data_IF_458788766211
#
_entry.id   IF_458788766211
#
_cell.length_a   1.000
_cell.length_b   1.000
_cell.length_c   1.000
_cell.angle_alpha   90.00
_cell.angle_beta   90.00
_cell.angle_gamma   90.00
#
_symmetry.space_group_name_H-M   'P 1'
#
loop_
_entity.id
_entity.type
_entity.pdbx_description
1 polymer ?
#
# COMPACT_ATOMS: atom_id res chain seq x y z
N UNK A 1 -13.54 19.28 -4.87
CA UNK A 1 -13.98 17.73 -5.48
C UNK A 1 -13.59 16.89 -4.05
N UNK A 2 -13.78 15.74 -3.99
CA UNK A 2 -13.17 15.00 -2.74
C UNK A 2 -12.26 14.31 -3.51
N UNK A 3 -10.91 13.57 -2.58
CA UNK A 3 -10.26 12.81 -2.97
C UNK A 3 -10.04 11.79 -2.11
N UNK A 4 -10.12 10.66 -3.19
CA UNK A 4 -10.58 9.08 -2.35
C UNK A 4 -9.15 8.31 -2.73
N UNK A 5 -8.16 7.94 -2.40
CA UNK A 5 -7.13 7.03 -2.71
C UNK A 5 -7.00 5.57 -2.31
N UNK A 6 -7.01 5.17 -3.13
CA UNK A 6 -6.38 3.43 -3.11
C UNK A 6 -4.69 2.92 -3.44
N UNK A 7 -4.84 2.93 -1.95
CA UNK A 7 -3.56 2.48 -1.52
C UNK A 7 -3.30 1.19 -1.79
N UNK A 8 -3.91 0.16 -1.83
CA UNK A 8 -3.71 -1.14 -1.38
C UNK A 8 -2.40 -2.06 -2.27
N UNK A 9 -2.18 -1.61 -3.49
CA UNK A 9 -1.00 -1.42 -4.09
C UNK A 9 0.37 -0.50 -3.55
N UNK A 10 0.32 0.20 -2.99
CA UNK A 10 0.84 1.67 -2.82
C UNK A 10 1.45 1.28 -1.47
N UNK A 11 0.28 0.83 -0.12
CA UNK A 11 1.09 0.58 1.47
C UNK A 11 2.18 -0.33 1.41
N UNK A 12 2.31 -1.78 0.74
CA UNK A 12 3.32 -2.16 1.22
C UNK A 12 4.72 -1.91 0.56
N UNK A 13 5.05 -1.03 -0.10
CA UNK A 13 6.01 -0.95 -0.86
C UNK A 13 6.93 0.73 -0.38
N UNK A 14 5.76 1.79 0.21
CA UNK A 14 6.03 3.13 0.54
C UNK A 14 5.22 3.76 1.66
N UNK A 15 6.04 4.64 2.37
CA UNK A 15 5.24 4.89 3.45
C UNK A 15 4.43 6.02 3.14
N UNK A 16 3.12 5.67 3.53
CA UNK A 16 1.97 6.64 3.71
C UNK A 16 2.10 7.58 4.64
N UNK A 17 2.19 9.17 4.16
CA UNK A 17 1.47 10.34 5.16
C UNK A 17 0.28 11.20 4.46
N UNK A 18 -0.64 10.85 4.99
CA UNK A 18 -1.80 11.30 4.64
C UNK A 18 -1.86 12.60 4.30
N UNK A 19 -1.01 13.62 5.00
CA UNK A 19 -1.03 14.99 5.40
C UNK A 19 -0.29 15.62 4.45
N UNK A 20 1.03 14.34 3.67
CA UNK A 20 1.12 15.07 2.39
C UNK A 20 0.64 14.47 1.00
N UNK A 21 -0.12 13.67 1.00
CA UNK A 21 -1.24 13.46 -0.19
C UNK A 21 -2.21 13.98 -0.13
N UNK A 22 -2.43 14.90 0.84
CA UNK A 22 -3.82 15.91 0.74
C UNK A 22 -4.89 15.32 0.58
N UNK A 23 -5.34 14.21 0.41
CA UNK A 23 -6.21 13.06 0.21
C UNK A 23 -7.09 13.67 1.49
N UNK A 24 -8.76 13.15 1.09
CA UNK A 24 -9.32 13.16 2.15
C UNK A 24 -10.35 11.94 2.79
N UNK A 25 -9.82 10.51 2.09
CA UNK A 25 -10.17 9.47 2.43
C UNK A 25 -8.77 8.75 1.80
N UNK A 26 -8.73 7.42 2.29
CA UNK A 26 -7.29 6.36 2.14
C UNK A 26 -7.91 4.94 2.55
N UNK A 27 -7.38 3.99 1.28
CA UNK A 27 -8.23 2.65 1.46
C UNK A 27 -6.88 1.87 1.60
N UNK A 28 -6.72 1.03 2.01
CA UNK A 28 -5.38 0.09 1.88
C UNK A 28 -5.69 -1.31 2.77
N UNK A 29 -5.02 -2.52 2.37
CA UNK A 29 -5.89 -3.95 2.93
C UNK A 29 -4.05 -4.33 3.18
N UNK A 30 -4.48 -5.01 5.20
CA UNK A 30 -3.28 -5.19 5.23
C UNK A 30 -2.32 -6.38 5.16
N UNK A 31 -3.41 -7.71 4.26
CA UNK A 31 -2.70 -8.72 3.65
C UNK A 31 -1.73 -8.52 2.38
N UNK A 32 -1.45 -7.21 2.15
CA UNK A 32 -0.57 -6.95 1.38
C UNK A 32 0.89 -6.59 1.74
N UNK A 33 0.83 -6.01 3.42
CA UNK A 33 1.83 -5.57 3.93
C UNK A 33 2.15 -6.67 5.36
N UNK A 34 2.29 -7.81 5.43
CA UNK A 34 2.20 -8.91 6.12
C UNK A 34 0.81 -9.23 7.27
N UNK A 35 0.21 -8.41 7.12
CA UNK A 35 -1.09 -8.36 8.01
C UNK A 35 -2.18 -9.54 7.49
N UNK A 36 -3.57 -9.32 8.23
CA UNK A 36 -4.84 -10.76 8.14
C UNK A 36 -5.19 -9.44 6.94
N UNK A 37 -6.36 -10.61 6.42
CA UNK A 37 -7.65 -10.02 5.44
C UNK A 37 -8.08 -9.37 6.01
N UNK A 38 -8.12 -7.89 6.18
CA UNK A 38 -8.39 -6.74 6.63
C UNK A 38 -8.82 -5.59 5.61
N UNK A 39 -9.61 -4.66 5.64
CA UNK A 39 -9.88 -3.41 5.20
C UNK A 39 -9.24 -2.05 6.17
N UNK A 40 -8.75 -1.05 5.61
CA UNK A 40 -8.23 0.13 6.16
C UNK A 40 -8.81 0.75 5.45
N UNK A 41 -9.58 1.85 6.28
CA UNK A 41 -10.25 3.14 5.88
C UNK A 41 -10.10 4.25 6.76
N UNK A 42 -9.15 5.35 5.88
CA UNK A 42 -8.44 6.38 6.96
C UNK A 42 -9.60 7.66 6.02
N UNK A 43 -9.73 8.23 7.13
CA UNK A 43 -10.62 9.41 6.36
C UNK A 43 -10.38 10.73 7.10
N UNK A 44 -10.64 11.85 6.91
CA UNK A 44 -10.58 13.44 7.34
C UNK A 44 -11.75 13.44 8.55
N UNK A 45 -11.83 13.66 9.59
CA UNK A 45 -12.54 13.61 10.54
C UNK A 45 -13.67 13.90 10.14
N UNK A 46 -13.96 15.21 9.92
CA UNK A 46 -14.70 16.17 9.23
C UNK A 46 -16.03 15.91 8.52
N UNK A 47 -14.86 14.82 7.20
CA UNK A 47 -15.91 14.18 6.47
C UNK A 47 -16.23 12.91 6.60
N UNK A 48 -15.65 12.16 7.25
CA UNK A 48 -16.28 11.38 8.35
C UNK A 48 -17.71 11.49 8.96
N UNK A 49 -17.67 12.71 9.79
CA UNK A 49 -18.73 13.11 10.21
C UNK A 49 -19.76 13.68 9.36
N UNK A 50 -19.88 14.32 8.17
CA UNK A 50 -20.81 14.81 6.92
C UNK A 50 -21.35 13.79 6.84
N UNK A 51 -20.65 12.97 5.68
CA UNK A 51 -20.99 11.44 4.93
C UNK A 51 -22.24 10.83 5.17
N UNK A 52 -22.94 10.84 4.49
CA UNK A 52 -24.56 9.70 5.07
C UNK A 52 -23.36 8.22 4.99
N UNK A 53 -24.17 7.64 6.22
CA UNK A 53 -23.63 6.63 6.47
C UNK A 53 -25.24 5.00 6.46
N UNK A 54 -24.85 4.35 5.55
CA UNK A 54 -25.83 3.37 5.55
C UNK A 54 -25.01 2.36 6.61
N UNK A 55 -26.37 2.46 7.70
CA UNK A 55 -25.96 1.68 9.57
C UNK A 55 -27.01 1.37 9.55
N UNK A 56 -26.99 0.05 10.62
CA UNK A 56 -27.32 -0.74 11.53
C UNK A 56 -28.25 0.76 12.23
N UNK A 57 -29.47 0.61 12.39
CA UNK A 57 -30.74 1.12 13.62
C UNK A 57 -29.91 1.28 14.40
N UNK A 58 -29.16 0.49 15.45
CA UNK A 58 -28.54 0.39 16.68
C UNK A 58 -26.76 0.68 16.35
N UNK A 59 -26.31 0.97 15.79
CA UNK A 59 -25.13 1.16 15.67
C UNK A 59 -25.35 2.83 16.50
N UNK A 60 -24.01 3.39 16.97
CA UNK A 60 -24.01 4.56 17.80
C UNK A 60 -23.77 5.89 16.23
N UNK A 61 -23.77 7.11 16.81
CA UNK A 61 -23.23 7.69 15.41
C UNK A 61 -21.98 8.23 15.67
N UNK A 62 -21.30 7.70 16.69
CA UNK A 62 -20.02 8.12 17.43
C UNK A 62 -18.66 7.52 16.23
N UNK A 63 -17.93 8.22 15.75
CA UNK A 63 -16.82 8.09 15.03
C UNK A 63 -15.74 6.87 15.87
N UNK A 64 -14.77 6.23 15.87
CA UNK A 64 -15.40 5.17 14.21
C UNK A 64 -16.18 4.63 14.26
N UNK A 65 -17.45 4.37 15.02
CA UNK A 65 -18.33 2.90 15.17
C UNK A 65 -19.37 3.12 14.26
N UNK A 66 -19.40 4.56 13.78
CA UNK A 66 -20.74 5.25 12.95
C UNK A 66 -20.09 4.38 11.17
N UNK A 67 -19.43 3.72 11.00
CA UNK A 67 -18.58 3.45 9.92
C UNK A 67 -18.33 2.18 9.89
N UNK A 68 -18.43 1.34 11.11
CA UNK A 68 -18.69 -0.48 11.60
C UNK A 68 -19.87 -0.76 11.68
N UNK A 69 -20.27 -1.93 10.46
CA UNK A 69 -21.33 -2.34 10.73
C UNK A 69 -21.36 -3.76 11.26
N UNK A 70 -21.44 -3.82 12.52
CA UNK A 70 -21.72 -5.04 13.41
C UNK A 70 -20.64 -5.55 14.14
N UNK A 71 -20.66 -6.50 15.03
CA UNK A 71 -19.37 -6.66 15.55
C UNK A 71 -17.92 -6.93 14.86
N UNK A 72 -16.71 -6.33 15.27
CA UNK A 72 -15.55 -6.38 14.28
C UNK A 72 -14.84 -7.66 14.34
N UNK A 73 -13.95 -7.76 13.40
CA UNK A 73 -12.53 -9.10 13.41
C UNK A 73 -11.76 -8.21 14.54
N UNK A 74 -11.76 -8.43 16.06
CA UNK A 74 -10.88 -8.02 16.85
C UNK A 74 -9.16 -8.98 16.67
N UNK A 75 -9.38 -10.29 16.35
CA UNK A 75 -8.26 -10.37 15.70
C UNK A 75 -7.62 -10.16 14.34
N UNK A 76 -8.53 -9.94 13.70
CA UNK A 76 -7.86 -8.93 12.32
C UNK A 76 -7.03 -7.52 12.96
N UNK A 77 -8.03 -7.08 13.72
CA UNK A 77 -7.47 -5.68 13.75
C UNK A 77 -5.99 -5.75 15.17
N UNK A 78 -5.68 -6.58 15.44
CA UNK A 78 -4.59 -7.37 16.50
C UNK A 78 -3.98 -7.42 15.68
N UNK A 79 -3.86 -8.72 14.39
CA UNK A 79 -2.79 -8.60 13.42
C UNK A 79 -2.32 -7.63 12.48
N UNK A 80 -3.41 -7.39 12.42
CA UNK A 80 -2.91 -5.78 11.33
C UNK A 80 -1.83 -4.76 12.24
N UNK A 81 -1.89 -4.54 13.64
CA UNK A 81 -1.39 -3.91 15.04
C UNK A 81 -0.11 -4.95 14.53
N UNK A 82 0.32 -5.85 14.64
CA UNK A 82 1.23 -6.55 15.02
C UNK A 82 1.89 -6.72 13.69
N UNK A 83 1.38 -6.64 12.24
CA UNK A 83 2.19 -6.40 11.14
C UNK A 83 2.61 -4.99 10.89
N UNK A 84 2.49 -3.81 11.61
CA UNK A 84 2.88 -2.37 11.83
C UNK A 84 4.20 -2.40 12.42
N UNK A 85 4.22 -3.11 13.61
CA UNK A 85 4.79 -3.26 14.50
C UNK A 85 6.32 -4.37 13.53
N UNK A 86 5.61 -5.35 13.26
CA UNK A 86 6.39 -6.28 12.36
C UNK A 86 7.66 -5.22 11.23
N UNK A 87 6.94 -4.46 10.53
CA UNK A 87 7.93 -3.58 9.55
C UNK A 87 8.61 -2.73 10.38
N UNK A 88 8.29 -2.15 11.86
CA UNK A 88 8.65 -0.97 12.70
C UNK A 88 9.96 -1.57 13.24
N UNK A 89 9.99 -3.13 13.47
CA UNK A 89 10.64 -3.95 13.70
C UNK A 89 12.00 -4.25 12.71
N UNK A 90 11.50 -4.62 11.17
CA UNK A 90 12.62 -4.46 10.42
C UNK A 90 13.55 -3.08 10.11
N UNK A 91 12.42 -1.78 10.58
CA UNK A 91 13.46 -0.85 10.19
C UNK A 91 14.39 -0.54 11.43
N UNK A 92 14.47 -1.23 12.51
CA UNK A 92 15.51 -0.86 13.57
C UNK A 92 16.49 -1.84 13.39
N UNK A 93 16.42 -3.21 12.73
CA UNK A 93 17.51 -4.07 13.04
C UNK A 93 17.92 -3.67 11.04
N UNK A 94 17.33 -3.26 10.40
CA UNK A 94 18.35 -2.70 9.40
C UNK A 94 19.00 -1.30 9.87
N UNK A 95 18.25 -0.71 10.16
CA UNK A 95 19.07 0.67 10.79
C UNK A 95 20.21 0.56 12.10
N UNK A 96 19.94 -0.58 12.53
CA UNK A 96 21.01 -0.91 13.94
C UNK A 96 20.68 0.22 15.14
N UNK A 97 19.43 0.63 15.10
CA UNK A 97 18.80 1.70 16.22
C UNK A 97 17.48 1.05 16.60
N UNK A 98 18.02 0.08 17.87
CA UNK A 98 16.76 -0.61 18.49
C UNK A 98 15.36 0.51 19.53
N UNK A 99 16.09 1.69 20.06
CA UNK A 99 15.41 3.03 20.55
C UNK A 99 14.73 3.49 19.63
N UNK A 100 14.58 3.74 18.07
CA UNK A 100 13.75 4.42 17.54
C UNK A 100 12.31 4.17 18.06
N UNK A 101 11.30 5.45 17.96
CA UNK A 101 9.89 5.27 18.15
C UNK A 101 9.23 4.54 16.54
N UNK A 102 8.17 4.08 17.15
CA UNK A 102 7.59 3.43 15.97
C UNK A 102 7.39 4.10 14.64
N UNK A 103 7.43 5.39 14.84
CA UNK A 103 7.05 6.33 13.08
C UNK A 103 8.27 6.62 12.47
N UNK A 104 9.19 6.69 13.31
CA UNK A 104 11.29 6.81 13.30
C UNK A 104 11.55 5.06 12.29
N UNK A 105 11.02 3.90 13.01
CA UNK A 105 11.94 2.88 12.49
C UNK A 105 10.61 2.65 11.04
N UNK A 106 9.38 3.20 10.82
CA UNK A 106 8.73 2.92 9.93
C UNK A 106 8.96 3.49 8.97
N UNK A 107 9.83 4.79 9.14
CA UNK A 107 10.75 5.77 8.24
C UNK A 107 11.72 5.21 7.60
N UNK A 108 12.54 4.60 8.42
CA UNK A 108 13.76 3.61 8.25
C UNK A 108 13.67 2.04 7.39
N UNK A 109 12.33 1.53 7.49
CA UNK A 109 11.95 0.53 7.32
C UNK A 109 11.85 0.76 5.28
N UNK A 110 10.77 1.31 5.20
CA UNK A 110 10.37 1.74 4.17
C UNK A 110 11.17 1.94 3.22
N UNK A 111 12.41 2.86 3.98
CA UNK A 111 13.57 3.33 2.97
C UNK A 111 14.31 2.29 2.65
N UNK A 112 14.40 0.89 3.85
CA UNK A 112 15.08 -0.08 2.91
C UNK A 112 14.61 -1.34 2.09
N UNK A 113 13.37 -0.86 2.11
CA UNK A 113 12.06 -1.84 1.37
C UNK A 113 12.48 -1.11 -0.17
N UNK A 114 12.03 0.32 -0.15
CA UNK A 114 12.07 1.23 -1.52
C UNK A 114 14.12 0.98 -2.30
N UNK A 115 14.96 1.12 -1.43
CA UNK A 115 16.00 0.96 -2.43
C UNK A 115 15.80 -0.76 -2.50
N UNK A 116 15.77 -1.90 -1.29
CA UNK A 116 15.71 -2.90 -1.93
C UNK A 116 15.15 -3.38 -3.31
N UNK A 117 13.28 -2.87 -3.63
CA UNK A 117 12.75 -2.82 -4.56
C UNK A 117 13.17 -2.19 -5.42
N UNK A 118 13.70 -1.41 -5.24
CA UNK A 118 14.26 -0.22 -6.57
C UNK A 118 15.25 -1.27 -7.11
N UNK A 119 16.40 -1.84 -6.84
CA UNK A 119 16.95 -2.62 -7.30
C UNK A 119 16.09 -3.84 -8.09
N UNK A 120 15.09 -4.12 -7.52
CA UNK A 120 14.44 -5.72 -7.97
C UNK A 120 14.10 -5.19 -9.31
N UNK A 121 13.41 -4.04 -9.17
CA UNK A 121 12.52 -3.43 -10.59
C UNK A 121 13.03 -2.82 -11.57
N UNK A 122 14.73 -2.88 -11.50
CA UNK A 122 15.64 -2.27 -12.54
C UNK A 122 16.05 -3.70 -13.07
N UNK A 123 16.63 -4.31 -12.65
CA UNK A 123 16.59 -5.77 -13.39
C UNK A 123 15.76 -6.34 -14.02
N UNK A 124 14.18 -5.96 -13.68
CA UNK A 124 13.00 -6.42 -14.30
C UNK A 124 12.85 -5.62 -15.06
N UNK A 125 12.62 -4.38 -15.62
CA UNK A 125 11.94 -3.69 -16.65
C UNK A 125 13.38 -3.48 -17.70
N UNK A 126 14.97 -4.06 -17.43
CA UNK A 126 16.25 -4.63 -18.14
C UNK A 126 15.73 -6.06 -18.61
N UNK A 127 14.95 -6.88 -17.92
CA UNK A 127 14.80 -7.85 -18.91
C UNK A 127 13.51 -8.16 -19.86
N UNK A 128 12.51 -7.20 -19.30
CA UNK A 128 11.66 -6.77 -20.34
C UNK A 128 12.09 -6.29 -21.82
N UNK A 129 12.32 -5.09 -21.26
CA UNK A 129 13.14 -4.55 -22.23
C UNK A 129 14.13 -5.23 -23.71
N UNK A 130 14.56 -6.72 -23.56
CA UNK A 130 15.09 -7.52 -23.80
C UNK A 130 13.90 -8.24 -24.88
N UNK A 131 12.71 -8.29 -24.47
CA UNK A 131 11.66 -9.38 -25.25
C UNK A 131 11.49 -8.27 -26.27
N UNK A 132 11.35 -9.39 -27.35
CA UNK A 132 11.16 -8.51 -28.92
C UNK A 132 9.48 -8.43 -28.44
N UNK A 133 8.88 -7.52 -28.66
CA UNK A 133 7.65 -7.16 -29.25
C UNK A 133 6.62 -6.88 -27.85
N UNK A 134 7.44 -6.91 -26.27
CA UNK A 134 7.55 -6.29 -25.38
C UNK A 134 7.28 -4.84 -25.14
N UNK A 135 6.04 -4.10 -24.81
CA UNK A 135 6.34 -2.73 -24.24
C UNK A 135 5.55 -2.90 -22.89
N UNK A 136 6.51 -1.97 -22.06
CA UNK A 136 6.29 -1.52 -20.84
C UNK A 136 5.48 -0.09 -20.73
N UNK A 137 4.42 -0.41 -20.09
CA UNK A 137 3.83 1.02 -20.28
C UNK A 137 4.66 1.74 -18.31
N UNK A 138 4.50 2.98 -18.81
CA UNK A 138 4.89 4.03 -17.17
C UNK A 138 6.03 4.23 -17.46
N UNK A 139 6.64 4.78 -15.85
CA UNK A 139 8.48 5.14 -16.24
C UNK A 139 9.06 4.25 -16.05
N UNK A 140 10.31 3.88 -17.08
CA UNK A 140 11.40 2.42 -17.49
C UNK A 140 12.61 3.68 -17.40
N UNK A 141 12.73 4.49 -17.56
CA UNK A 141 14.11 5.17 -17.30
C UNK A 141 14.88 5.00 -16.21
N UNK A 142 15.75 4.41 -15.76
CA UNK A 142 16.37 4.63 -14.93
C UNK A 142 16.73 5.68 -13.67
N UNK A 143 16.78 7.03 -14.14
CA UNK A 143 17.06 7.85 -13.72
C UNK A 143 15.61 8.55 -12.83
N UNK A 144 14.60 8.25 -13.25
CA UNK A 144 13.12 8.29 -12.38
C UNK A 144 12.73 7.04 -11.46
N UNK A 145 13.38 6.47 -11.49
CA UNK A 145 12.80 4.59 -11.07
C UNK A 145 12.48 5.20 -9.76
N UNK A 146 12.37 6.30 -8.96
CA UNK A 146 11.82 6.68 -7.54
C UNK A 146 10.25 6.97 -7.89
N UNK A 147 10.36 7.50 -8.76
CA UNK A 147 8.69 8.23 -9.31
C UNK A 147 7.81 6.74 -9.30
N UNK A 148 8.02 6.01 -9.32
CA UNK A 148 7.38 4.88 -9.93
C UNK A 148 7.00 3.50 -8.83
N UNK A 149 6.12 3.08 -8.00
CA UNK A 149 6.37 1.57 -7.29
C UNK A 149 6.39 0.57 -8.20
N UNK A 150 6.89 -0.12 -7.48
CA UNK A 150 7.53 -1.75 -8.06
C UNK A 150 6.33 -2.47 -9.18
N UNK A 151 5.43 -1.97 -9.43
CA UNK A 151 3.76 -3.13 -10.20
C UNK A 151 4.39 -2.23 -11.99
N UNK A 152 4.54 -3.39 -12.50
CA UNK A 152 4.86 -3.35 -13.93
C UNK A 152 4.11 -3.96 -14.64
N UNK A 153 3.02 -2.93 -15.44
CA UNK A 153 2.26 -3.24 -16.44
C UNK A 153 3.01 -3.52 -17.69
N UNK A 154 2.76 -4.58 -18.42
CA UNK A 154 2.88 -4.65 -20.02
C UNK A 154 2.25 -5.46 -21.23
N UNK A 155 2.15 -5.06 -22.64
CA UNK A 155 1.59 -5.77 -23.37
C UNK A 155 2.88 -6.46 -24.57
N UNK A 156 1.97 -6.85 -25.26
CA UNK A 156 2.60 -7.69 -26.08
C UNK A 156 2.44 -7.51 -27.68
N UNK A 157 3.17 -7.33 -28.59
CA UNK A 157 2.37 -7.20 -29.72
C UNK A 157 1.87 -8.59 -30.86
N UNK A 158 2.19 -9.83 -30.56
CA UNK A 158 1.59 -10.77 -30.73
C UNK A 158 0.94 -12.01 -29.79
N UNK A 159 0.78 -11.62 -28.31
CA UNK A 159 0.06 -12.28 -27.45
C UNK A 159 -0.73 -11.65 -27.03
N UNK A 160 -1.81 -12.29 -26.58
CA UNK A 160 -2.80 -11.59 -25.21
C UNK A 160 -2.17 -11.99 -23.78
N UNK A 161 -2.84 -10.89 -22.88
CA UNK A 161 -2.63 -11.49 -21.70
C UNK A 161 -2.84 -12.44 -21.19
N UNK A 162 -3.89 -13.53 -21.61
CA UNK A 162 -4.65 -14.59 -20.84
C UNK A 162 -3.09 -15.43 -21.84
N UNK A 163 -2.84 -15.50 -22.96
CA UNK A 163 -1.60 -16.36 -23.54
C UNK A 163 -0.47 -16.42 -22.60
N UNK A 164 -0.20 -14.85 -22.07
CA UNK A 164 1.22 -14.87 -21.32
C UNK A 164 0.78 -15.07 -19.90
N UNK A 165 -0.16 -15.19 -19.29
CA UNK A 165 -0.38 -15.80 -17.85
C UNK A 165 -0.23 -17.14 -18.13
N UNK A 166 -0.62 -17.93 -18.95
CA UNK A 166 -0.36 -19.42 -18.79
C UNK A 166 1.04 -19.36 -19.15
N UNK A 167 1.81 -19.13 -19.97
CA UNK A 167 3.31 -19.65 -20.05
C UNK A 167 4.05 -19.18 -18.79
N UNK A 168 3.71 -18.42 -17.71
CA UNK A 168 4.13 -17.99 -16.91
C UNK A 168 3.74 -18.58 -15.27
#
# INVERSE_FOLDING_TARGET
>A
AEVVVDAVHFAPHSLIDVSDLGCDFLLCSPYKFFGPHQGILWGKKDRLEELPVAKLRVATEELPFRWMTGTQSHEGMAGTKAAIEHIAWIGRETSGKPDLSRREALIEAYGAIEEYERGLCLRMLEGLGRIEGLKVWGITEPSRISERAPTVSFTHSSMSAKEIGVKL
#
